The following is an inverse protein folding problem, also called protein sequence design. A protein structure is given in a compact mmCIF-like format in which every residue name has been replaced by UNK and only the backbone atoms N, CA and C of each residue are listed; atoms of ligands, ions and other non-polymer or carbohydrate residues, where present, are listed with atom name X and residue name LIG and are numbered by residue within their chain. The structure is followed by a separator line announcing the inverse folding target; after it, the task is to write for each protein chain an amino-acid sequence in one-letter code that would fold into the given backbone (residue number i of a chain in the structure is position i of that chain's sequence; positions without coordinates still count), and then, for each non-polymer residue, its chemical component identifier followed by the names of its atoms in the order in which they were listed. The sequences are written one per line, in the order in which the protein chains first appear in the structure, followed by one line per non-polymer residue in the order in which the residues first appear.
data_IF_065881029457
#
_entry.id   IF_065881029457
#
_cell.length_a   1.000
_cell.length_b   1.000
_cell.length_c   1.000
_cell.angle_alpha   90.00
_cell.angle_beta   90.00
_cell.angle_gamma   90.00
#
_symmetry.space_group_name_H-M   'P 1'
#
loop_
_entity.id
_entity.type
_entity.pdbx_description
1 polymer ?
#
# COMPACT_ATOMS: atom_id res chain seq x y z
N UNK A 1 -20.52 -57.12 16.27
CA UNK A 1 -20.70 -55.82 15.66
C UNK A 1 -20.11 -54.21 16.53
N UNK A 2 -18.72 -54.62 15.82
CA UNK A 2 -18.15 -53.30 16.60
C UNK A 2 -17.95 -52.12 15.94
N UNK A 3 -18.41 -51.06 16.88
CA UNK A 3 -18.44 -49.84 16.45
C UNK A 3 -16.68 -48.88 16.38
N UNK A 4 -16.30 -48.36 15.69
CA UNK A 4 -15.38 -47.69 15.43
C UNK A 4 -15.24 -46.02 15.99
N UNK A 5 -14.87 -45.47 16.69
CA UNK A 5 -14.97 -44.58 16.89
C UNK A 5 -14.61 -43.30 15.82
N UNK A 6 -15.37 -42.47 15.63
CA UNK A 6 -15.73 -41.11 14.64
C UNK A 6 -14.05 -40.18 15.11
N UNK A 7 -13.21 -40.50 14.77
CA UNK A 7 -12.04 -39.47 15.16
C UNK A 7 -12.55 -38.13 14.37
N UNK A 8 -13.62 -37.29 14.75
CA UNK A 8 -13.13 -35.90 14.40
C UNK A 8 -12.16 -34.91 14.69
N UNK A 9 -11.35 -35.33 13.76
CA UNK A 9 -9.78 -34.16 13.57
C UNK A 9 -10.54 -32.54 13.19
N UNK A 10 -10.55 -32.16 14.35
CA UNK A 10 -10.79 -30.81 14.51
C UNK A 10 -9.78 -29.91 13.85
N UNK A 11 -10.04 -29.32 12.87
CA UNK A 11 -8.85 -28.78 12.27
C UNK A 11 -8.47 -27.47 13.37
N UNK A 12 -7.26 -27.12 13.79
CA UNK A 12 -6.64 -26.18 14.70
C UNK A 12 -6.33 -25.03 13.72
N UNK A 13 -8.04 -24.11 13.62
CA UNK A 13 -7.99 -22.65 13.41
C UNK A 13 -6.00 -22.60 13.23
N UNK A 14 -5.45 -22.08 12.41
CA UNK A 14 -3.80 -21.64 12.85
C UNK A 14 -4.02 -20.56 13.37
N UNK A 15 -3.17 -20.27 14.40
CA UNK A 15 -3.41 -19.76 15.50
C UNK A 15 -2.54 -18.13 14.99
N UNK A 16 -3.11 -16.92 15.09
CA UNK A 16 -2.17 -16.03 14.65
C UNK A 16 -1.44 -15.59 16.08
N UNK A 17 -0.35 -15.15 16.04
CA UNK A 17 1.05 -14.57 16.57
C UNK A 17 1.53 -13.36 16.74
N UNK A 18 1.12 -12.39 17.77
CA UNK A 18 2.43 -10.85 17.55
C UNK A 18 3.12 -11.35 18.62
N UNK A 19 4.79 -11.07 17.98
CA UNK A 19 5.98 -11.39 18.63
C UNK A 19 6.47 -9.88 18.92
N UNK A 20 6.92 -9.54 19.69
CA UNK A 20 7.72 -8.57 19.73
C UNK A 20 9.45 -8.27 19.83
N UNK A 21 9.75 -7.62 18.57
CA UNK A 21 10.82 -7.52 18.31
C UNK A 21 11.75 -6.43 18.98
N UNK A 22 12.85 -7.40 19.63
CA UNK A 22 14.01 -6.06 20.25
C UNK A 22 15.32 -4.95 19.47
N UNK A 23 14.49 -4.24 18.69
CA UNK A 23 14.80 -2.84 18.41
C UNK A 23 15.95 -1.97 18.85
N UNK A 24 16.83 -1.70 18.13
CA UNK A 24 17.84 -0.91 19.13
C UNK A 24 17.82 0.35 19.40
N UNK A 25 16.84 1.06 19.13
CA UNK A 25 15.75 2.04 19.23
C UNK A 25 14.81 2.23 19.06
N UNK A 26 13.66 3.61 19.36
CA UNK A 26 12.30 3.82 18.86
C UNK A 26 12.44 3.17 17.53
N UNK A 27 11.19 2.50 17.07
CA UNK A 27 11.12 2.39 15.26
C UNK A 27 10.22 3.64 14.86
N UNK A 28 10.67 4.23 13.86
CA UNK A 28 10.36 5.44 12.86
C UNK A 28 9.55 4.93 12.14
N UNK A 29 9.88 3.79 11.33
CA UNK A 29 9.83 3.69 9.73
C UNK A 29 10.30 2.39 9.39
N UNK A 30 9.29 1.92 8.63
CA UNK A 30 9.29 0.75 7.87
C UNK A 30 9.39 0.91 6.18
N UNK A 31 10.17 0.19 5.74
CA UNK A 31 9.83 -0.03 4.13
C UNK A 31 10.18 -0.92 3.39
N UNK A 32 10.36 -1.56 2.43
CA UNK A 32 10.73 -2.35 1.47
C UNK A 32 11.45 -1.82 0.05
N UNK A 33 12.30 -2.15 -0.05
CA UNK A 33 13.74 -1.68 -1.00
C UNK A 33 14.00 -3.10 -1.79
N UNK A 34 13.61 -3.47 -3.05
CA UNK A 34 13.82 -4.27 -3.67
C UNK A 34 13.46 -5.84 -3.26
N UNK A 35 12.37 -5.58 -2.95
CA UNK A 35 11.55 -6.81 -2.09
C UNK A 35 12.32 -7.21 -0.45
N UNK A 36 13.09 -6.14 -0.33
CA UNK A 36 14.03 -6.35 1.36
C UNK A 36 13.42 -5.79 2.17
N UNK A 37 12.61 -6.08 3.07
CA UNK A 37 12.55 -5.39 3.96
C UNK A 37 13.17 -4.57 5.00
N UNK A 38 13.17 -3.43 5.47
CA UNK A 38 13.91 -2.51 6.24
C UNK A 38 12.77 -1.85 7.57
N UNK A 39 14.07 -1.68 8.73
CA UNK A 39 13.24 -0.89 9.78
C UNK A 39 14.19 0.36 9.97
N UNK A 40 13.88 1.18 10.06
CA UNK A 40 14.19 2.83 10.74
C UNK A 40 14.06 2.85 12.31
N UNK A 41 15.47 2.54 13.01
CA UNK A 41 15.31 2.71 14.44
C UNK A 41 16.35 3.37 15.01
N UNK A 42 15.90 4.74 15.40
CA UNK A 42 16.86 5.44 16.23
C UNK A 42 17.08 6.76 15.01
N UNK A 43 16.75 6.19 13.74
CA UNK A 43 17.93 7.25 12.58
C UNK A 43 18.60 6.14 11.97
N UNK A 44 18.66 4.89 12.01
CA UNK A 44 19.58 4.02 11.47
C UNK A 44 18.75 2.92 11.12
N UNK A 45 19.20 2.68 9.65
CA UNK A 45 18.50 1.87 8.92
C UNK A 45 18.91 0.26 9.23
N UNK A 46 17.85 -0.54 9.43
CA UNK A 46 18.44 -2.03 9.70
C UNK A 46 17.56 -3.12 8.10
N UNK A 47 18.39 -4.20 7.67
CA UNK A 47 17.59 -5.23 7.20
C UNK A 47 16.91 -6.04 7.87
N UNK A 48 15.48 -6.32 7.83
CA UNK A 48 14.76 -7.12 8.84
C UNK A 48 14.90 -8.95 7.95
N UNK A 49 15.25 -9.81 8.22
CA UNK A 49 15.55 -11.28 7.86
C UNK A 49 15.30 -12.40 8.87
N UNK A 50 14.81 -13.52 8.34
CA UNK A 50 14.64 -15.16 9.46
C UNK A 50 15.84 -15.64 9.51
N UNK A 51 16.48 -15.76 10.78
CA UNK A 51 17.85 -16.79 10.98
C UNK A 51 17.12 -17.94 11.94
N UNK A 52 16.88 -19.13 11.21
CA UNK A 52 16.98 -20.30 11.86
C UNK A 52 15.43 -20.05 12.79
N UNK A 53 14.20 -19.43 11.99
CA UNK A 53 13.01 -19.07 12.36
C UNK A 53 13.05 -18.00 13.31
N UNK A 54 14.06 -17.21 13.56
CA UNK A 54 14.15 -16.06 14.39
C UNK A 54 14.22 -14.75 13.50
N UNK A 55 13.41 -13.72 14.11
CA UNK A 55 13.38 -12.35 13.40
C UNK A 55 15.16 -11.99 13.51
N UNK A 56 15.47 -11.41 12.52
CA UNK A 56 16.95 -10.76 12.98
C UNK A 56 17.18 -8.92 12.28
N UNK A 57 18.02 -8.46 12.97
CA UNK A 57 18.15 -7.27 12.29
C UNK A 57 19.27 -7.01 12.10
N UNK A 58 19.81 -7.08 10.90
CA UNK A 58 20.74 -6.51 10.54
C UNK A 58 21.48 -5.59 10.21
N UNK A 59 22.51 -3.99 10.80
CA UNK A 59 22.54 -2.56 10.35
C UNK A 59 23.05 -2.78 9.02
N UNK A 60 22.56 -1.86 8.09
CA UNK A 60 22.76 -1.11 6.96
C UNK A 60 23.40 0.24 7.04
N UNK A 61 24.52 0.11 6.35
CA UNK A 61 25.11 1.65 5.96
C UNK A 61 24.21 1.90 4.34
N UNK A 62 23.05 2.38 4.41
CA UNK A 62 22.51 2.83 3.46
C UNK A 62 22.92 4.13 2.91
N UNK A 63 22.89 3.84 1.78
CA UNK A 63 23.81 5.15 0.80
C UNK A 63 22.79 6.45 1.10
N UNK A 64 23.35 7.54 1.50
CA UNK A 64 22.43 8.36 0.91
C UNK A 64 21.17 8.47 -0.16
N UNK A 65 19.63 8.84 -0.30
CA UNK A 65 18.89 8.72 -1.68
C UNK A 65 19.59 10.30 -2.31
N UNK A 66 19.36 9.07 -3.70
CA UNK A 66 19.90 10.10 -4.68
C UNK A 66 19.37 11.78 -5.12
N UNK A 67 20.28 12.43 -5.56
CA UNK A 67 19.24 13.84 -5.51
C UNK A 67 18.12 13.56 -6.70
N UNK A 68 16.94 14.23 -5.55
CA UNK A 68 16.04 14.59 -6.51
C UNK A 68 15.80 15.22 -7.93
N UNK A 69 15.18 14.58 -9.01
CA UNK A 69 15.04 15.35 -10.19
C UNK A 69 14.39 16.50 -9.64
N UNK A 70 14.87 17.58 -10.66
CA UNK A 70 14.42 18.83 -10.83
C UNK A 70 12.83 19.16 -10.70
N UNK A 71 12.37 20.23 -9.64
CA UNK A 71 10.57 20.34 -10.08
C UNK A 71 9.93 19.26 -9.21
N UNK A 72 10.55 17.80 -8.53
CA UNK A 72 9.71 17.44 -8.19
C UNK A 72 8.90 17.48 -6.85
N UNK A 73 7.81 17.08 -6.26
CA UNK A 73 7.48 17.38 -5.11
C UNK A 73 7.87 16.97 -3.89
N UNK A 74 8.25 18.45 -3.37
CA UNK A 74 8.98 18.11 -1.94
C UNK A 74 7.98 16.97 -1.37
N UNK A 75 9.14 16.06 -0.77
CA UNK A 75 8.58 14.50 0.42
C UNK A 75 7.92 13.86 -0.71
N UNK A 76 8.22 14.05 -2.15
CA UNK A 76 7.40 13.03 -3.52
C UNK A 76 8.76 11.83 -3.55
N UNK A 77 8.05 10.75 -3.75
CA UNK A 77 9.24 9.64 -3.95
C UNK A 77 9.11 9.33 -5.82
N UNK A 78 10.31 9.25 -6.10
CA UNK A 78 10.88 9.02 -7.28
C UNK A 78 10.65 6.96 -7.16
N UNK A 79 9.75 6.72 -8.25
CA UNK A 79 9.74 4.98 -8.11
C UNK A 79 10.10 4.85 -9.78
N UNK A 80 11.05 3.59 -9.44
CA UNK A 80 11.78 2.88 -10.56
C UNK A 80 10.71 1.67 -10.70
N UNK A 81 10.27 1.48 -12.26
CA UNK A 81 9.56 1.02 -12.57
C UNK A 81 10.69 -0.62 -13.11
N UNK A 82 9.98 -1.70 -13.17
CA UNK A 82 10.44 -3.05 -13.70
C UNK A 82 10.58 -3.25 -14.96
N UNK A 83 9.17 -2.98 -15.63
CA UNK A 83 9.04 -2.83 -16.93
C UNK A 83 9.66 -1.75 -18.11
N UNK A 84 8.55 -1.86 -19.02
CA UNK A 84 8.44 -0.21 -19.81
C UNK A 84 8.68 0.67 -19.35
N UNK A 85 8.54 1.70 -17.90
CA UNK A 85 8.62 2.35 -17.52
C UNK A 85 10.02 1.88 -16.55
N UNK A 86 10.96 3.22 -16.67
CA UNK A 86 12.02 3.65 -16.31
C UNK A 86 11.54 3.61 -14.57
N UNK A 87 11.10 5.35 -14.35
CA UNK A 87 11.03 5.98 -13.18
C UNK A 87 10.16 7.24 -13.64
N UNK A 88 8.98 7.18 -12.43
CA UNK A 88 7.65 7.90 -12.46
C UNK A 88 8.17 8.55 -11.13
N UNK A 89 7.77 10.05 -10.90
CA UNK A 89 7.67 11.09 -10.25
C UNK A 89 6.45 12.24 -10.48
N UNK A 90 6.35 12.58 -8.68
CA UNK A 90 4.89 13.81 -9.00
C UNK A 90 6.00 14.95 -9.11
N UNK A 91 5.47 15.98 -9.56
CA UNK A 91 6.10 17.50 -9.84
C UNK A 91 5.16 18.46 -10.01
N UNK A 92 5.62 19.80 -10.97
CA UNK A 92 5.12 20.58 -10.58
C UNK A 92 4.19 21.09 -9.05
N UNK A 93 4.76 21.27 -7.98
CA UNK A 93 4.50 21.98 -6.47
C UNK A 93 3.34 22.91 -6.81
N UNK A 94 2.09 22.60 -5.63
CA UNK A 94 0.96 23.97 -5.80
C UNK A 94 0.41 23.69 -4.63
N UNK A 95 -0.18 24.77 -4.26
CA UNK A 95 -0.60 24.86 -3.34
C UNK A 95 -2.28 25.24 -3.53
N UNK A 96 -2.63 25.54 -4.43
CA UNK A 96 -4.27 24.81 -4.95
C UNK A 96 -4.96 24.59 -4.38
N UNK A 97 -4.65 23.10 -3.68
CA UNK A 97 -5.35 22.29 -3.22
C UNK A 97 -5.04 22.48 -1.47
N UNK A 98 -5.98 22.56 -0.64
CA UNK A 98 -5.12 23.08 0.52
C UNK A 98 -5.30 22.13 1.70
N UNK A 99 -5.88 21.03 1.47
CA UNK A 99 -5.96 19.72 1.99
C UNK A 99 -4.50 18.91 2.33
N UNK A 100 -4.30 18.76 3.51
CA UNK A 100 -2.29 18.75 4.04
C UNK A 100 -2.64 17.42 4.78
N UNK A 101 -3.04 15.69 3.84
CA UNK A 101 -3.17 14.74 4.08
C UNK A 101 -2.01 13.71 4.61
N UNK A 102 -0.84 14.44 3.98
CA UNK A 102 0.63 14.28 4.36
C UNK A 102 1.51 14.99 5.52
N UNK A 103 0.71 16.42 6.28
CA UNK A 103 1.27 17.37 6.77
C UNK A 103 1.82 18.30 6.40
N UNK A 104 1.67 18.73 5.08
CA UNK A 104 2.20 19.82 4.39
C UNK A 104 1.12 20.12 3.23
N UNK A 105 1.18 21.12 2.89
CA UNK A 105 0.23 22.09 1.99
C UNK A 105 0.69 22.17 0.20
N UNK A 106 1.37 21.24 -0.25
CA UNK A 106 2.06 21.21 -1.39
C UNK A 106 1.36 19.74 -1.90
N UNK A 107 0.65 19.66 -3.10
CA UNK A 107 0.33 19.04 -3.86
C UNK A 107 0.92 19.05 -5.41
N UNK A 108 1.23 17.65 -5.99
CA UNK A 108 1.23 18.16 -7.76
C UNK A 108 0.52 18.52 -8.42
N UNK A 109 1.03 19.35 -9.46
CA UNK A 109 0.20 19.71 -10.90
C UNK A 109 0.38 18.96 -12.18
N UNK A 110 1.53 17.97 -11.94
CA UNK A 110 2.00 17.09 -13.07
C UNK A 110 2.57 15.68 -12.48
N UNK A 111 2.52 15.00 -12.97
CA UNK A 111 2.97 13.30 -13.32
C UNK A 111 4.16 13.52 -14.52
N UNK A 112 5.81 13.00 -14.19
CA UNK A 112 6.28 12.77 -14.76
C UNK A 112 6.88 11.64 -14.93
N UNK A 113 7.22 11.15 -16.24
CA UNK A 113 7.60 9.83 -16.66
C UNK A 113 8.93 9.42 -17.45
N UNK A 114 9.48 8.52 -17.14
CA UNK A 114 10.68 8.45 -18.05
C UNK A 114 10.36 7.12 -18.46
N UNK A 115 10.97 6.71 -20.13
CA UNK A 115 10.40 5.27 -20.50
C UNK A 115 12.08 4.09 -20.23
N UNK A 116 12.16 3.26 -20.21
CA UNK A 116 13.39 2.55 -20.69
C UNK A 116 13.53 2.84 -21.86
N UNK A 117 12.77 3.42 -22.79
CA UNK A 117 13.68 3.64 -24.47
C UNK A 117 13.77 4.83 -24.17
N UNK A 118 14.22 5.89 -23.04
CA UNK A 118 15.16 7.49 -22.88
C UNK A 118 13.86 8.45 -23.28
N UNK A 119 12.45 7.96 -23.62
CA UNK A 119 11.74 8.81 -23.51
C UNK A 119 11.02 9.70 -22.41
N UNK A 120 10.69 11.16 -22.50
CA UNK A 120 10.30 11.16 -20.89
C UNK A 120 8.77 12.28 -21.52
N UNK A 121 7.85 11.78 -20.92
CA UNK A 121 6.40 12.17 -20.52
C UNK A 121 5.87 13.19 -19.79
N UNK A 122 5.23 13.92 -20.03
CA UNK A 122 4.53 15.01 -18.63
C UNK A 122 3.06 14.67 -19.04
N UNK A 123 2.39 13.85 -17.88
CA UNK A 123 0.71 14.22 -17.36
C UNK A 123 0.40 15.62 -16.89
N UNK A 124 0.26 16.49 -17.28
CA UNK A 124 -0.44 17.84 -16.39
C UNK A 124 -2.15 17.33 -16.36
N UNK A 125 -2.29 17.98 -15.01
CA UNK A 125 -3.62 18.11 -14.70
C UNK A 125 -4.03 19.73 -14.72
N UNK A 126 -5.49 19.44 -15.37
CA UNK A 126 -6.00 21.02 -15.11
C UNK A 126 -6.22 21.68 -13.99
N UNK A 127 -6.35 23.17 -13.83
CA UNK A 127 -6.44 23.75 -13.02
C UNK A 127 -7.37 23.38 -11.57
N UNK A 128 -8.65 22.81 -11.83
CA UNK A 128 -9.77 22.04 -10.88
C UNK A 128 -9.47 21.18 -10.25
N UNK A 129 -8.18 20.36 -10.19
CA UNK A 129 -7.49 19.35 -9.50
C UNK A 129 -5.92 18.77 -9.86
N UNK A 130 -5.65 18.34 -8.12
CA UNK A 130 -3.85 18.07 -8.56
C UNK A 130 -4.06 16.60 -8.24
N UNK A 131 -2.43 16.20 -8.81
CA UNK A 131 -2.46 14.95 -7.43
C UNK A 131 -1.88 14.57 -6.00
N UNK A 132 -2.44 14.03 -5.75
CA UNK A 132 -2.85 14.43 -3.93
C UNK A 132 -2.09 13.45 -3.45
N UNK A 133 -0.62 12.72 -4.02
CA UNK A 133 -0.24 11.45 -3.35
C UNK A 133 1.81 12.04 -3.25
N UNK A 134 2.05 11.21 -2.77
CA UNK A 134 3.83 11.29 -2.52
C UNK A 134 4.31 10.78 -3.80
N UNK A 135 3.86 9.33 -3.89
CA UNK A 135 4.73 8.21 -5.18
C UNK A 135 3.96 7.91 -6.13
N UNK A 136 3.58 7.67 -7.51
CA UNK A 136 2.89 6.67 -8.38
C UNK A 136 3.00 5.19 -7.86
N UNK A 137 2.31 4.73 -8.43
CA UNK A 137 2.27 2.80 -8.35
C UNK A 137 2.31 2.72 -9.47
N UNK A 138 3.34 1.65 -9.97
CA UNK A 138 3.79 1.00 -11.20
C UNK A 138 2.99 -0.13 -11.21
N UNK A 139 1.58 -0.55 -11.71
CA UNK A 139 1.53 -2.02 -12.11
C UNK A 139 0.90 -1.76 -13.46
N UNK A 140 1.27 -3.61 -13.84
CA UNK A 140 0.68 -4.18 -14.82
C UNK A 140 -0.85 -4.24 -14.77
N UNK A 141 -1.80 -3.21 -15.05
CA UNK A 141 -3.11 -4.00 -14.62
C UNK A 141 -3.74 -4.73 -15.57
N UNK A 142 -3.65 -5.06 -16.66
CA UNK A 142 -4.88 -5.87 -17.90
C UNK A 142 -3.69 -6.40 -18.29
N UNK A 143 -2.13 -7.19 -17.89
CA UNK A 143 -1.64 -8.22 -18.20
C UNK A 143 -1.01 -7.96 -19.23
N UNK A 144 -1.28 -6.81 -20.27
CA UNK A 144 -0.48 -6.59 -20.98
C UNK A 144 0.92 -6.60 -21.20
N UNK A 145 1.72 -6.56 -20.31
CA UNK A 145 3.24 -6.46 -19.98
C UNK A 145 3.75 -4.85 -19.72
N UNK A 146 2.89 -3.98 -19.77
CA UNK A 146 3.62 -2.50 -19.46
C UNK A 146 2.88 -1.82 -18.04
N UNK A 147 3.27 -1.21 -17.44
CA UNK A 147 3.13 -0.52 -15.93
C UNK A 147 1.89 0.64 -16.63
N UNK A 148 0.83 0.65 -16.25
CA UNK A 148 -0.19 1.46 -15.94
C UNK A 148 0.35 2.33 -14.49
N UNK A 149 -0.26 3.37 -13.94
CA UNK A 149 0.45 4.32 -13.10
C UNK A 149 -0.61 4.76 -12.08
N UNK A 150 -1.04 4.40 -11.45
CA UNK A 150 -2.03 4.38 -10.42
C UNK A 150 -1.64 6.03 -9.50
N UNK A 151 -2.42 6.70 -8.84
CA UNK A 151 -2.07 7.91 -8.50
C UNK A 151 -3.68 8.42 -8.03
N UNK A 152 -3.27 8.95 -6.40
CA UNK A 152 -4.62 9.69 -5.72
C UNK A 152 -4.43 10.99 -6.35
N UNK A 153 -6.18 11.66 -7.64
CA UNK A 153 -6.35 12.82 -7.71
C UNK A 153 -7.37 13.42 -7.20
N UNK A 154 -6.99 14.66 -6.37
CA UNK A 154 -8.00 15.42 -5.90
C UNK A 154 -8.48 16.45 -6.80
N UNK A 155 -9.95 16.82 -6.37
CA UNK A 155 -10.68 17.72 -7.35
C UNK A 155 -10.67 18.83 -6.30
N UNK A 156 -10.67 20.23 -6.63
CA UNK A 156 -10.67 20.82 -5.61
C UNK A 156 -12.36 21.36 -5.19
N UNK A 157 -13.06 20.45 -5.50
CA UNK A 157 -14.34 21.14 -4.87
C UNK A 157 -15.28 19.36 -4.89
N UNK A 158 -14.76 18.53 -5.34
CA UNK A 158 -15.16 17.08 -5.41
C UNK A 158 -14.65 15.65 -4.65
N UNK A 159 -13.54 16.31 -4.18
CA UNK A 159 -12.81 15.25 -3.13
C UNK A 159 -11.97 14.87 -4.32
N UNK A 160 -11.07 13.14 -4.07
CA UNK A 160 -10.53 12.73 -4.50
C UNK A 160 -10.91 11.65 -5.13
N UNK A 161 -10.39 11.08 -6.03
CA UNK A 161 -10.69 10.04 -6.63
C UNK A 161 -9.26 8.81 -7.12
N UNK A 162 -9.76 7.80 -7.00
CA UNK A 162 -8.15 6.94 -7.76
C UNK A 162 -8.27 7.21 -9.43
N UNK A 163 -6.78 7.81 -10.00
CA UNK A 163 -6.79 7.38 -11.43
C UNK A 163 -6.03 6.78 -11.74
N UNK A 164 -6.06 5.97 -12.92
CA UNK A 164 -5.35 5.05 -13.75
C UNK A 164 -4.32 5.91 -14.91
N UNK A 165 -3.64 6.08 -15.19
CA UNK A 165 -2.70 6.40 -16.29
C UNK A 165 -2.08 5.62 -16.85
N UNK A 166 -2.22 5.55 -18.05
CA UNK A 166 -1.82 4.48 -19.36
C UNK A 166 -1.53 4.86 -20.73
N UNK A 167 -0.40 4.75 -21.53
CA UNK A 167 0.03 5.63 -22.75
C UNK A 167 -1.09 4.71 -23.90
N UNK A 168 -1.47 6.05 -24.49
CA UNK A 168 -2.65 6.03 -25.43
C UNK A 168 -2.17 6.62 -26.66
N UNK A 169 -2.36 5.84 -27.51
CA UNK A 169 -1.59 6.95 -29.07
C UNK A 169 -0.02 7.45 -29.04
N UNK A 170 1.06 7.35 -28.26
CA UNK A 170 2.32 7.64 -27.98
C UNK A 170 2.34 8.72 -27.03
N UNK A 171 1.25 9.00 -26.56
CA UNK A 171 1.34 10.00 -24.98
C UNK A 171 0.46 9.09 -23.56
N UNK A 172 0.94 9.20 -22.57
CA UNK A 172 0.21 8.96 -21.19
C UNK A 172 -1.03 10.08 -20.76
N UNK A 173 -1.87 9.52 -20.43
CA UNK A 173 -2.89 10.66 -19.90
C UNK A 173 -4.09 9.50 -19.13
N UNK A 174 -4.80 10.22 -18.35
CA UNK A 174 -5.79 9.43 -17.33
C UNK A 174 -6.50 9.07 -18.24
N UNK A 175 -6.65 7.43 -18.01
CA UNK A 175 -7.63 7.02 -18.65
C UNK A 175 -8.92 6.54 -18.12
N UNK A 176 -8.97 6.17 -16.69
CA UNK A 176 -10.22 6.05 -15.85
C UNK A 176 -9.62 6.15 -14.81
N UNK A 177 -11.07 7.13 -14.03
CA UNK A 177 -10.86 7.29 -12.21
C UNK A 177 -11.80 6.75 -11.97
N UNK A 178 -12.11 6.19 -10.52
CA UNK A 178 -12.88 6.16 -9.62
C UNK A 178 -14.11 7.13 -9.25
N UNK A 179 -15.46 7.32 -9.30
CA UNK A 179 -16.37 8.07 -8.95
C UNK A 179 -15.38 9.61 -7.42
N UNK A 180 -15.49 10.53 -8.05
CA UNK A 180 -14.93 11.49 -6.92
C UNK A 180 -15.62 11.45 -5.65
N UNK A 181 -14.82 11.15 -4.71
CA UNK A 181 -15.76 11.48 -2.61
C UNK A 181 -16.97 12.21 -2.67
N UNK A 182 -17.27 13.43 -3.69
CA UNK A 182 -18.11 14.04 -3.53
C UNK A 182 -18.18 15.75 -2.22
N UNK A 183 -16.41 15.69 -1.64
CA UNK A 183 -16.80 17.15 -1.38
C UNK A 183 -15.15 16.55 -0.94
N UNK A 184 -14.74 18.31 -0.99
CA UNK A 184 -13.34 18.46 -0.65
C UNK A 184 -12.34 18.20 0.73
N UNK A 185 -11.41 17.98 0.56
CA UNK A 185 -10.95 17.30 1.82
C UNK A 185 -11.46 16.04 1.98
N UNK A 186 -11.72 15.00 1.33
CA UNK A 186 -12.33 13.48 0.89
C UNK A 186 -11.28 13.63 0.59
N UNK A 187 -10.42 12.01 0.85
CA UNK A 187 -9.11 11.60 0.66
C UNK A 187 -9.58 10.07 0.60
N UNK A 188 -8.89 9.03 -0.21
CA UNK A 188 -8.72 7.76 -0.19
C UNK A 188 -7.03 7.43 -0.75
N UNK A 189 -6.86 6.25 0.14
CA UNK A 189 -5.53 5.48 -0.02
C UNK A 189 -5.43 4.50 -0.56
N UNK A 190 -4.62 4.28 -1.70
CA UNK A 190 -4.58 2.60 -2.16
C UNK A 190 -3.92 1.83 -0.80
N UNK A 191 -4.45 0.57 -0.97
CA UNK A 191 -3.45 -0.38 -0.43
C UNK A 191 -2.98 -1.20 -0.56
N UNK A 192 -3.18 -1.97 -1.93
CA UNK A 192 -2.53 -2.88 -2.69
C UNK A 192 -3.07 -3.12 -3.84
N UNK A 193 -1.85 -3.97 -4.60
CA UNK A 193 -2.23 -3.99 -5.82
C UNK A 193 -1.78 -5.98 -6.03
N UNK A 194 -2.66 -6.35 -6.45
CA UNK A 194 -2.70 -8.27 -6.45
C UNK A 194 -3.73 -9.06 -7.00
N UNK A 195 -3.83 -10.11 -7.24
CA UNK A 195 -4.91 -10.90 -7.97
C UNK A 195 -5.63 -11.57 -6.71
N UNK A 196 -6.34 -10.44 -6.31
CA UNK A 196 -6.84 -10.71 -4.91
C UNK A 196 -7.78 -12.02 -5.27
N UNK A 197 -8.53 -12.14 -5.99
CA UNK A 197 -9.91 -12.99 -6.66
C UNK A 197 -9.25 -14.43 -7.01
N UNK A 198 -7.70 -14.21 -6.99
CA UNK A 198 -7.02 -15.22 -8.12
C UNK A 198 -7.21 -15.25 -9.23
N UNK A 199 -7.42 -14.55 -10.17
CA UNK A 199 -7.55 -14.09 -11.47
C UNK A 199 -7.46 -12.44 -11.81
N UNK A 200 -6.43 -12.10 -12.69
CA UNK A 200 -5.95 -10.66 -12.75
C UNK A 200 -6.02 -9.92 -11.89
N UNK A 201 -4.86 -8.86 -11.66
CA UNK A 201 -4.60 -7.97 -11.31
C UNK A 201 -5.70 -6.53 -10.82
N UNK A 202 -6.17 -6.57 -9.72
CA UNK A 202 -6.90 -5.82 -8.70
C UNK A 202 -6.55 -5.09 -7.61
N UNK A 203 -7.13 -3.86 -7.37
CA UNK A 203 -6.95 -2.58 -6.46
C UNK A 203 -7.49 -2.81 -5.34
N UNK A 204 -6.71 -2.98 -4.29
CA UNK A 204 -7.97 -2.22 -3.30
C UNK A 204 -7.13 -0.94 -2.65
N UNK A 205 -8.31 -0.19 -2.21
CA UNK A 205 -8.05 1.16 -1.75
C UNK A 205 -8.94 0.89 -0.40
N UNK A 206 -8.34 1.91 0.27
CA UNK A 206 -9.42 2.08 2.07
C UNK A 206 -10.12 3.59 1.42
N UNK A 207 -11.37 3.82 1.30
CA UNK A 207 -12.32 4.87 1.33
C UNK A 207 -11.98 5.76 2.64
N UNK A 208 -11.41 6.91 2.25
CA UNK A 208 -11.44 8.05 3.66
C UNK A 208 -11.38 7.34 4.98
N UNK A 209 -10.03 6.86 4.91
CA UNK A 209 -9.00 6.53 6.11
C UNK A 209 -9.19 6.80 7.73
N UNK A 210 -9.29 8.29 7.00
CA UNK A 210 -9.46 8.98 8.67
C UNK A 210 -11.09 9.41 9.04
N UNK A 211 -11.88 8.78 8.39
CA UNK A 211 -13.54 9.22 8.97
C UNK A 211 -14.15 8.48 8.16
N UNK A 212 -14.28 7.10 7.54
CA UNK A 212 -15.29 6.29 6.98
C UNK A 212 -14.69 4.75 7.31
N UNK A 213 -13.33 4.98 6.96
CA UNK A 213 -12.46 3.53 6.85
C UNK A 213 -13.21 2.21 5.78
N UNK A 214 -13.86 2.83 4.51
CA UNK A 214 -14.24 1.71 3.55
C UNK A 214 -12.62 1.11 2.71
N UNK A 215 -12.30 -0.43 3.32
CA UNK A 215 -11.62 -1.12 2.37
C UNK A 215 -12.58 -1.34 0.86
N UNK A 216 -12.10 -0.76 -0.36
CA UNK A 216 -12.73 -1.57 -1.22
C UNK A 216 -12.15 -1.73 -1.95
N UNK A 217 -12.85 -2.88 -2.95
CA UNK A 217 -11.73 -3.93 -4.28
C UNK A 217 -12.58 -3.55 -5.43
N UNK A 218 -11.18 -2.71 -6.55
CA UNK A 218 -11.83 -2.34 -7.47
C UNK A 218 -10.85 -3.06 -8.74
N UNK A 219 -11.64 -3.55 -10.06
CA UNK A 219 -11.06 -3.59 -10.84
C UNK A 219 -10.88 -3.04 -12.03
N UNK A 220 -9.74 -2.75 -12.99
CA UNK A 220 -9.44 -2.08 -14.33
C UNK A 220 -9.89 -3.22 -15.32
N UNK A 221 -10.69 -2.97 -16.19
CA UNK A 221 -11.42 -3.67 -17.67
C UNK A 221 -11.92 -2.82 -17.99
N UNK A 222 -11.26 -3.17 -19.59
CA UNK A 222 -12.08 -2.38 -20.67
C UNK A 222 -11.53 -0.74 -20.80
N UNK A 223 -11.24 -0.39 -19.83
CA UNK A 223 -11.05 1.26 -19.78
C UNK A 223 -11.67 2.20 -18.40
N UNK A 224 -12.22 0.91 -17.98
CA UNK A 224 -13.56 1.78 -17.06
C UNK A 224 -12.75 1.00 -15.24
N UNK A 225 -13.31 1.71 -14.17
CA UNK A 225 -13.02 1.23 -12.55
C UNK A 225 -14.35 0.30 -12.46
N UNK A 226 -14.63 -0.32 -11.76
CA UNK A 226 -15.50 -1.33 -11.33
C UNK A 226 -14.99 -1.55 -9.96
N UNK A 227 -16.19 -1.61 -9.03
CA UNK A 227 -15.70 -2.10 -7.45
C UNK A 227 -16.47 -3.17 -7.56
N UNK A 228 -16.10 -4.00 -6.90
CA UNK A 228 -16.14 -5.06 -6.65
C UNK A 228 -16.81 -6.00 -5.55
N UNK A 229 -15.65 -5.07 -4.63
CA UNK A 229 -16.61 -5.55 -2.70
C UNK A 229 -16.30 -4.26 -2.30
N UNK A 230 -16.77 -4.37 -0.42
CA UNK A 230 -16.29 -2.98 -0.04
C UNK A 230 -16.85 -4.10 1.53
N UNK A 231 -15.99 -3.33 2.09
CA UNK A 231 -15.81 -3.60 3.78
C UNK A 231 -15.36 -2.84 4.78
N UNK A 232 -16.21 -2.68 5.83
CA UNK A 232 -15.92 -1.53 6.76
C UNK A 232 -14.94 -1.42 7.91
N UNK A 233 -14.26 -0.45 8.52
CA UNK A 233 -13.44 -0.49 9.50
C UNK A 233 -12.02 -0.56 9.73
N UNK A 234 -11.37 0.17 8.69
CA UNK A 234 -10.61 -0.30 8.28
C UNK A 234 -9.31 1.17 7.67
N UNK A 235 -7.99 1.64 8.08
CA UNK A 235 -7.23 2.55 8.00
C UNK A 235 -6.02 1.75 7.80
N UNK A 236 -5.34 2.49 6.28
CA UNK A 236 -3.82 2.47 6.34
C UNK A 236 -3.27 3.50 5.83
N UNK A 237 -3.47 4.65 6.38
CA UNK A 237 -2.96 5.99 6.36
C UNK A 237 -3.22 6.75 7.96
N UNK A 238 -2.32 7.32 8.37
CA UNK A 238 -2.13 8.09 9.49
C UNK A 238 -2.21 9.80 9.22
N UNK A 239 -3.00 10.69 9.20
CA UNK A 239 -3.44 12.04 8.79
C UNK A 239 -1.75 12.77 9.46
N UNK A 240 -1.59 13.14 8.47
CA UNK A 240 -0.09 14.04 8.72
C UNK A 240 1.16 13.27 8.37
N UNK A 241 1.04 11.85 8.10
CA UNK A 241 2.22 10.63 7.87
C UNK A 241 2.55 11.34 6.45
N UNK A 242 3.66 10.73 6.34
CA UNK A 242 4.41 9.91 4.86
C UNK A 242 4.41 8.77 4.41
N UNK A 243 3.72 7.84 5.08
CA UNK A 243 4.10 6.70 4.97
C UNK A 243 3.01 6.09 4.52
N UNK A 244 2.85 5.45 3.36
CA UNK A 244 1.89 5.16 2.08
C UNK A 244 1.59 3.59 1.85
N UNK A 245 2.28 2.69 2.85
CA UNK A 245 2.27 1.51 2.65
C UNK A 245 1.55 0.64 3.96
N UNK A 246 0.65 0.76 4.58
CA UNK A 246 0.33 0.62 6.09
C UNK A 246 -0.28 -0.75 5.77
N UNK A 247 -0.19 -1.73 5.01
CA UNK A 247 -0.41 -2.52 4.43
C UNK A 247 0.24 -3.52 3.52
N UNK A 248 -0.13 -4.62 3.29
CA UNK A 248 0.46 -5.51 2.89
C UNK A 248 -0.01 -6.88 2.14
N UNK A 249 -0.07 -7.09 1.22
CA UNK A 249 -0.40 -8.43 0.44
C UNK A 249 0.63 -9.47 -0.33
N UNK A 250 -0.22 -10.69 0.42
CA UNK A 250 0.55 -12.24 0.13
C UNK A 250 -1.07 -13.19 0.60
N UNK A 251 -0.64 -14.25 0.09
CA UNK A 251 -1.07 -15.02 0.41
C UNK A 251 -0.94 -15.47 2.37
N UNK A 252 -1.95 -15.43 3.02
CA UNK A 252 -1.61 -15.78 4.01
C UNK A 252 -2.36 -17.32 4.51
N UNK A 253 -3.92 -17.48 3.91
CA UNK A 253 -4.04 -18.83 4.55
C UNK A 253 -3.89 -19.90 3.59
N UNK A 254 -3.00 -19.81 2.45
CA UNK A 254 -2.62 -20.66 1.87
C UNK A 254 -3.58 -21.30 0.52
N UNK A 255 -4.81 -19.95 0.05
CA UNK A 255 -5.76 -20.72 -1.14
C UNK A 255 -5.10 -20.72 -2.08
N UNK A 256 -3.87 -19.61 -2.74
CA UNK A 256 -3.48 -19.47 -3.50
C UNK A 256 -3.61 -18.12 -3.97
N UNK A 257 -4.60 -17.16 -3.47
CA UNK A 257 -4.59 -16.04 -4.02
C UNK A 257 -4.00 -14.95 -2.95
N UNK A 258 -4.11 -13.87 -3.27
CA UNK A 258 -3.67 -12.72 -2.07
C UNK A 258 -4.61 -12.53 -1.45
N UNK A 259 -4.27 -12.29 0.02
CA UNK A 259 -4.97 -11.39 1.28
C UNK A 259 -4.60 -9.89 1.37
N UNK A 260 -4.98 -9.25 2.01
CA UNK A 260 -4.71 -7.91 2.36
C UNK A 260 -4.61 -8.13 3.95
N UNK A 261 -2.93 -7.31 4.07
CA UNK A 261 -3.03 -7.17 5.75
C UNK A 261 -3.21 -5.83 6.06
N UNK A 262 -4.09 -5.27 6.55
CA UNK A 262 -4.18 -3.90 6.76
C UNK A 262 -4.48 -3.75 8.39
N UNK A 263 -4.33 -2.38 9.10
CA UNK A 263 -5.13 -1.99 10.53
C UNK A 263 -6.64 -2.07 10.61
N UNK A 264 -7.05 -1.82 11.83
CA UNK A 264 -8.47 -1.32 12.29
C UNK A 264 -8.35 -0.09 11.82
N UNK A 265 -9.80 0.28 12.03
CA UNK A 265 -9.97 2.16 11.65
C UNK A 265 -9.32 2.64 12.87
N UNK A 266 -9.32 2.02 14.24
CA UNK A 266 -8.22 2.70 15.64
C UNK A 266 -6.62 2.29 15.21
N UNK A 267 -7.02 1.18 14.50
CA UNK A 267 -5.31 0.89 14.34
C UNK A 267 -5.10 -0.04 15.37
N UNK A 268 -5.62 -0.35 16.51
CA UNK A 268 -5.33 -0.98 17.52
C UNK A 268 -5.20 -2.74 17.23
N UNK A 269 -5.89 -3.32 15.83
CA UNK A 269 -5.88 -4.69 15.70
C UNK A 269 -5.17 -4.73 14.38
N UNK A 270 -4.70 -5.67 13.59
CA UNK A 270 -4.24 -6.05 12.08
C UNK A 270 -5.32 -6.80 11.99
N UNK A 271 -6.15 -6.59 10.64
CA UNK A 271 -7.22 -7.44 9.79
C UNK A 271 -6.21 -7.88 8.87
N UNK A 272 -6.85 -8.80 8.53
CA UNK A 272 -6.08 -9.67 7.43
C UNK A 272 -7.59 -10.39 6.65
N UNK A 273 -8.01 -9.65 5.39
CA UNK A 273 -9.29 -9.79 5.16
C UNK A 273 -8.53 -10.88 3.26
N UNK A 274 -9.36 -11.65 3.29
CA UNK A 274 -9.29 -12.58 1.97
C UNK A 274 -10.45 -11.93 0.57
N UNK A 275 -10.26 -12.16 -0.06
CA UNK A 275 -10.89 -11.64 -1.44
C UNK A 275 -11.67 -13.05 -1.97
N UNK A 276 -11.11 -14.32 -1.55
CA UNK A 276 -11.75 -15.74 -2.24
C UNK A 276 -12.94 -16.30 -1.64
N UNK A 277 -13.67 -16.94 -1.92
CA UNK A 277 -14.74 -16.91 -2.86
C UNK A 277 -15.13 -15.41 -3.09
N UNK A 278 -15.48 -14.50 -1.71
CA UNK A 278 -15.98 -13.46 -1.52
C UNK A 278 -15.01 -12.64 -1.25
N UNK A 279 -15.16 -11.09 -0.46
CA UNK A 279 -14.56 -10.04 0.38
C UNK A 279 -14.38 -10.73 1.86
N UNK A 280 -13.76 -11.34 3.12
CA UNK A 280 -14.05 -11.65 4.02
C UNK A 280 -12.97 -11.32 5.29
N UNK A 281 -13.47 -11.10 6.09
CA UNK A 281 -12.52 -11.11 7.33
C UNK A 281 -11.70 -12.61 7.73
N UNK A 282 -10.32 -13.24 7.26
CA UNK A 282 -10.15 -14.07 7.92
C UNK A 282 -9.26 -14.08 9.40
N UNK A 283 -9.07 -13.09 9.47
CA UNK A 283 -8.15 -12.93 10.87
C UNK A 283 -8.65 -11.55 11.75
N UNK A 284 -8.77 -11.09 12.74
CA UNK A 284 -8.37 -10.05 13.65
C UNK A 284 -7.43 -10.12 14.74
N UNK A 285 -5.96 -9.69 15.07
CA UNK A 285 -5.09 -9.55 15.75
C UNK A 285 -4.69 -8.47 16.51
N UNK A 286 -4.84 -8.65 17.63
CA UNK A 286 -4.94 -7.08 18.69
C UNK A 286 -3.44 -7.14 18.55
N UNK A 287 -3.29 -5.86 18.70
CA UNK A 287 -1.73 -5.21 18.79
C UNK A 287 -1.87 -4.34 20.27
N UNK A 288 -0.45 -4.36 20.80
CA UNK A 288 0.01 -3.87 22.26
C UNK A 288 -0.38 -2.39 21.93
N UNK A 289 -0.36 -1.70 20.69
CA UNK A 289 -0.34 -0.47 20.88
C UNK A 289 -0.99 -0.01 19.31
N UNK A 290 -1.05 0.95 19.33
CA UNK A 290 -1.72 1.31 17.51
C UNK A 290 -0.62 1.33 16.41
N UNK A 291 -0.99 0.40 15.21
CA UNK A 291 -0.07 0.94 14.06
C UNK A 291 0.16 2.18 13.71
N UNK A 292 1.70 2.43 13.77
CA UNK A 292 1.79 3.29 13.46
C UNK A 292 3.01 4.04 11.96
N UNK A 293 3.20 2.86 11.50
CA UNK A 293 4.59 2.67 10.65
C UNK A 293 3.78 2.00 9.01
N UNK A 294 4.22 1.92 8.18
CA UNK A 294 4.33 1.07 6.82
C UNK A 294 4.59 -0.21 7.38
N UNK A 295 3.36 -1.17 6.95
CA UNK A 295 4.37 -2.68 7.07
C UNK A 295 5.32 -2.88 5.66
N UNK A 296 6.03 -4.02 6.34
CA UNK A 296 6.93 -4.99 5.86
C UNK A 296 6.82 -6.65 5.37
N UNK A 297 7.11 -7.28 4.53
CA UNK A 297 6.75 -8.70 4.31
C UNK A 297 8.45 -9.13 4.80
N UNK A 298 8.68 -9.96 5.76
CA UNK A 298 9.48 -11.21 5.98
C UNK A 298 9.24 -12.49 5.42
N UNK A 299 10.12 -12.39 3.97
CA UNK A 299 9.76 -13.80 3.82
C UNK A 299 10.18 -14.89 3.91
N UNK A 300 8.75 -15.63 3.68
CA UNK A 300 9.15 -17.11 4.72
C UNK A 300 7.29 -18.12 4.03
N UNK A 301 6.92 -18.76 3.86
CA UNK A 301 6.08 -19.90 3.94
C UNK A 301 5.32 -20.06 5.14
N UNK A 302 3.81 -19.31 5.86
CA UNK A 302 3.85 -17.74 5.26
C UNK A 302 4.52 -16.88 5.74
N UNK A 303 4.55 -15.67 4.73
CA UNK A 303 5.55 -14.52 5.04
C UNK A 303 5.03 -14.14 6.56
N UNK A 304 6.08 -13.35 7.25
CA UNK A 304 5.61 -12.57 8.24
C UNK A 304 5.46 -11.02 8.43
N UNK A 305 4.57 -10.40 8.78
CA UNK A 305 3.82 -9.01 8.79
C UNK A 305 4.96 -8.79 9.96
N UNK A 306 5.73 -7.64 9.33
CA UNK A 306 6.55 -5.99 10.37
C UNK A 306 5.86 -5.09 10.14
N UNK A 307 5.42 -4.73 11.11
CA UNK A 307 5.62 -3.19 11.35
C UNK A 307 5.49 -2.61 13.06
N UNK A 308 6.04 -1.29 13.20
CA UNK A 308 6.07 -0.30 14.01
C UNK A 308 4.92 0.37 14.96
N UNK A 309 4.92 0.56 15.89
CA UNK A 309 3.68 0.84 16.96
C UNK A 309 3.78 2.24 17.30
N UNK A 310 2.81 2.99 18.06
CA UNK A 310 2.71 4.10 18.39
C UNK A 310 4.07 4.34 19.96
N UNK A 311 4.10 3.54 20.40
CA UNK A 311 4.67 3.39 21.28
C UNK A 311 6.59 3.46 20.88
N UNK A 312 6.41 2.84 19.96
CA UNK A 312 7.97 2.51 19.04
C UNK A 312 8.51 1.21 19.40
N UNK A 313 7.57 0.35 19.46
CA UNK A 313 8.40 -0.88 19.60
C UNK A 313 7.81 -1.24 18.10
N UNK A 314 8.35 -2.67 17.91
CA UNK A 314 8.51 -3.33 16.21
C UNK A 314 7.62 -4.88 16.94
N UNK A 315 7.30 -5.30 16.04
CA UNK A 315 6.10 -6.05 16.24
C UNK A 315 6.41 -6.90 15.12
N UNK A 316 6.31 -8.28 15.07
CA UNK A 316 6.38 -9.19 13.43
C UNK A 316 4.64 -10.31 14.12
N UNK A 317 3.86 -10.36 13.24
CA UNK A 317 2.72 -10.93 12.86
C UNK A 317 3.22 -12.21 12.41
N UNK A 318 2.42 -13.67 12.45
CA UNK A 318 2.64 -14.60 12.05
C UNK A 318 1.50 -15.66 12.31
N UNK A 319 1.60 -16.47 11.30
CA UNK A 319 0.48 -17.96 11.53
C UNK A 319 1.55 -18.87 12.17
N UNK A 320 1.07 -19.55 13.00
CA UNK A 320 1.67 -20.90 13.66
C UNK A 320 1.36 -21.99 12.87
#
# INVERSE_FOLDING_TARGET
MALLPLVTGGAHAAEWRVTRIVAPARVLALDTVAGAPRVNAGGLWYALGLDKGAVTLRFIDAPPPPKPPDGVLPGGRVVAGTRDIARAWLAAPTDRYSHAVFGHRLAAGSLVIETRAGKRFTVRLKDDAVFEDLAPRLVDLDGDGRDEIVLVKSYLRRGAALAVIAQRRGNYEVVAETPPLGQPGRWLAPAGFAPFTGDGMKIALVRQPHTLGALELWEWRDGRLQKLAALAGFANHVAGSDALAMSAAADFDGDGAADLALPSFDRTQLRIVSFKPEMHEIAAVPLPAPAATDLALIPGPPPLIALGLADGSLVTIGRN
#
